data_IF_147675658565
#
_entry.id   IF_147675658565
#
_cell.length_a   1.000
_cell.length_b   1.000
_cell.length_c   1.000
_cell.angle_alpha   90.00
_cell.angle_beta   90.00
_cell.angle_gamma   90.00
#
_symmetry.space_group_name_H-M   'P 1'
#
loop_
_entity.id
_entity.type
_entity.pdbx_description
1 polymer ?
#
# COMPACT_ATOMS: atom_id res chain seq x y z
N UNK A 1 -12.99 16.53 5.96
CA UNK A 1 -12.18 15.45 6.02
C UNK A 1 -11.55 15.62 4.44
N UNK A 2 -10.23 15.18 4.77
CA UNK A 2 -9.98 14.46 3.31
C UNK A 2 -9.17 13.49 3.65
N UNK A 3 -8.77 12.53 2.35
CA UNK A 3 -7.92 11.39 2.45
C UNK A 3 -7.96 10.50 3.54
N UNK A 4 -8.76 10.41 4.73
CA UNK A 4 -9.03 10.06 6.00
C UNK A 4 -9.07 8.55 5.96
N UNK A 5 -8.94 7.69 7.24
CA UNK A 5 -10.01 6.63 7.51
C UNK A 5 -11.26 6.31 8.16
N UNK A 6 -11.87 6.18 7.51
CA UNK A 6 -13.68 6.25 7.71
C UNK A 6 -13.55 5.11 8.05
N UNK A 7 -13.57 4.04 7.46
CA UNK A 7 -13.60 2.36 7.89
C UNK A 7 -12.59 1.74 7.44
N UNK A 8 -11.73 1.15 8.14
CA UNK A 8 -10.73 -0.08 7.93
C UNK A 8 -11.41 -0.64 7.31
N UNK A 9 -12.30 -1.59 7.08
CA UNK A 9 -12.60 -2.70 6.19
C UNK A 9 -12.81 -2.06 4.97
N UNK A 10 -13.66 -1.09 4.03
CA UNK A 10 -13.85 -0.50 3.02
C UNK A 10 -12.53 0.11 2.79
N UNK A 11 -11.58 1.06 3.62
CA UNK A 11 -10.88 1.67 3.26
C UNK A 11 -9.71 0.61 2.63
N UNK A 12 -9.11 -0.33 3.62
CA UNK A 12 -8.40 -1.63 2.95
C UNK A 12 -8.61 -2.16 1.77
N UNK A 13 -10.18 -2.12 1.23
CA UNK A 13 -10.74 -2.87 0.37
C UNK A 13 -10.31 -1.96 -0.75
N UNK A 14 -10.80 -0.56 -0.85
CA UNK A 14 -10.49 0.78 -1.81
C UNK A 14 -9.23 0.61 -2.12
N UNK A 15 -8.19 0.37 -0.99
CA UNK A 15 -6.65 1.02 -1.56
C UNK A 15 -6.47 -0.67 -2.10
N UNK A 16 -6.17 -1.89 -2.36
CA UNK A 16 -6.03 -2.60 -3.00
C UNK A 16 -6.84 -2.63 -4.72
N UNK A 17 -8.02 -2.28 -4.26
CA UNK A 17 -8.60 -2.05 -5.93
C UNK A 17 -7.95 -0.52 -6.36
N UNK A 18 -7.91 0.44 -5.51
CA UNK A 18 -7.03 1.71 -6.43
C UNK A 18 -5.47 0.89 -6.82
N UNK A 19 -4.71 0.67 -6.40
CA UNK A 19 -3.19 -0.25 -6.28
C UNK A 19 -3.41 -1.00 -7.77
N UNK A 20 -4.87 -1.92 -8.19
CA UNK A 20 -4.63 -2.58 -9.00
C UNK A 20 -5.28 -2.04 -10.00
N UNK A 21 -6.09 -0.88 -9.83
CA UNK A 21 -6.47 -0.11 -11.43
C UNK A 21 -5.54 0.64 -11.45
N UNK A 22 -4.81 1.06 -11.08
CA UNK A 22 -3.21 1.98 -11.55
C UNK A 22 -2.14 1.51 -11.52
N UNK A 23 -2.40 -0.26 -11.91
CA UNK A 23 -1.22 -1.26 -12.43
C UNK A 23 -0.02 -1.53 -11.28
N UNK A 24 -0.50 -1.43 -9.93
CA UNK A 24 0.72 -1.65 -9.32
C UNK A 24 0.51 -2.74 -8.66
N UNK A 25 -0.16 -4.12 -9.06
CA UNK A 25 -0.59 -4.90 -8.41
C UNK A 25 -1.03 -5.99 -9.69
N UNK A 26 -0.82 -7.44 -9.71
CA UNK A 26 -1.11 -8.23 -10.53
C UNK A 26 -2.44 -8.80 -10.30
N UNK A 27 -3.45 -9.25 -11.07
CA UNK A 27 -4.82 -9.92 -11.12
C UNK A 27 -5.03 -10.67 -9.81
N UNK A 28 -3.56 -11.37 -9.90
CA UNK A 28 -3.86 -12.61 -9.23
C UNK A 28 -3.76 -12.05 -7.77
N UNK A 29 -2.74 -11.20 -7.87
CA UNK A 29 -3.09 -10.57 -6.17
C UNK A 29 -3.92 -10.04 -5.86
N UNK A 30 -4.73 -9.07 -6.94
CA UNK A 30 -5.95 -9.10 -5.93
C UNK A 30 -7.30 -9.57 -5.63
N UNK A 31 -7.23 -10.58 -6.59
CA UNK A 31 -8.02 -11.69 -6.64
C UNK A 31 -7.86 -12.53 -5.45
N UNK A 32 -6.78 -12.87 -4.94
CA UNK A 32 -6.19 -13.48 -4.02
C UNK A 32 -7.05 -12.81 -2.88
N UNK A 33 -6.22 -11.12 -2.31
CA UNK A 33 -6.65 -10.55 -1.22
C UNK A 33 -8.89 -10.45 -1.25
N UNK A 34 -9.27 -10.79 -2.70
CA UNK A 34 -10.48 -10.51 -2.44
C UNK A 34 -11.37 -11.92 -1.92
N UNK A 35 -10.73 -12.76 -2.29
CA UNK A 35 -11.02 -14.26 -1.83
C UNK A 35 -10.47 -14.13 -0.19
N UNK A 36 -9.99 -13.95 0.09
CA UNK A 36 -9.01 -14.63 1.26
C UNK A 36 -8.91 -13.08 2.82
N UNK A 37 -9.10 -12.05 2.37
CA UNK A 37 -8.88 -10.77 3.30
C UNK A 37 -9.97 -10.24 3.64
N UNK A 38 -11.66 -11.10 3.38
CA UNK A 38 -12.66 -10.24 3.73
C UNK A 38 -13.46 -11.23 5.04
N UNK A 39 -13.85 -11.02 6.24
CA UNK A 39 -14.60 -12.08 6.97
C UNK A 39 -16.00 -12.01 6.39
N UNK A 40 -16.64 -13.92 7.10
CA UNK A 40 -15.87 -14.50 7.77
C UNK A 40 -14.47 -15.19 7.22
N UNK A 41 -13.41 -15.11 8.02
CA UNK A 41 -12.10 -16.37 7.84
C UNK A 41 -11.58 -17.17 7.94
N UNK A 42 -11.19 -18.08 7.71
CA UNK A 42 -10.52 -19.45 8.16
C UNK A 42 -8.95 -18.64 8.69
N UNK A 43 -8.62 -19.49 9.64
CA UNK A 43 -6.94 -19.53 9.79
C UNK A 43 -6.30 -19.66 8.21
N UNK A 44 -6.47 -20.54 7.69
CA UNK A 44 -5.94 -20.59 5.87
C UNK A 44 -6.15 -19.56 5.58
N UNK A 45 -7.14 -18.61 5.47
CA UNK A 45 -7.53 -17.60 4.45
C UNK A 45 -6.81 -16.46 5.17
N UNK A 46 -6.68 -16.27 6.53
CA UNK A 46 -6.02 -15.27 7.57
C UNK A 46 -4.39 -14.87 6.99
N UNK A 47 -3.37 -16.48 6.44
CA UNK A 47 -2.25 -16.54 6.61
C UNK A 47 -2.12 -15.88 4.38
N UNK A 48 -3.49 -16.69 3.71
CA UNK A 48 -3.15 -16.38 2.85
C UNK A 48 -3.14 -14.68 2.36
N UNK A 49 -4.38 -13.99 2.76
CA UNK A 49 -4.35 -12.68 3.11
C UNK A 49 -3.41 -11.70 3.55
N UNK A 50 -2.30 -12.35 4.68
CA UNK A 50 -1.22 -11.58 5.23
C UNK A 50 -0.30 -11.24 3.74
N UNK A 51 -0.07 -12.98 3.51
CA UNK A 51 1.21 -12.99 1.95
C UNK A 51 1.16 -12.39 1.36
N UNK A 52 -0.54 -12.03 0.62
CA UNK A 52 -1.02 -11.24 -0.60
C UNK A 52 -0.76 -9.59 -0.32
N UNK A 53 -1.31 -9.21 1.17
CA UNK A 53 -1.11 -7.76 0.97
C UNK A 53 -0.09 -7.48 1.69
N UNK A 54 0.85 -8.37 1.96
CA UNK A 54 2.59 -7.90 2.46
C UNK A 54 3.12 -7.72 1.06
N UNK A 55 3.23 -8.74 -0.54
CA UNK A 55 3.05 -8.85 -1.62
C UNK A 55 3.02 -7.34 -2.13
N UNK A 56 1.37 -6.99 -2.25
CA UNK A 56 0.53 -5.81 -2.95
C UNK A 56 1.68 -4.82 -2.01
N UNK A 57 1.84 -4.79 -0.57
CA UNK A 57 2.70 -3.89 -0.07
C UNK A 57 4.13 -3.56 -0.55
N UNK A 58 5.05 -4.48 -0.64
CA UNK A 58 6.21 -4.47 -1.02
C UNK A 58 6.24 -4.07 -3.00
N UNK A 59 5.58 -4.35 -3.76
CA UNK A 59 5.25 -3.78 -5.20
C UNK A 59 4.78 -2.38 -4.66
N UNK A 60 3.92 -1.58 -3.92
CA UNK A 60 3.39 -0.75 -4.04
C UNK A 60 4.27 0.34 -3.67
N UNK A 61 5.37 0.29 -2.11
CA UNK A 61 6.23 0.89 -1.49
C UNK A 61 7.67 0.82 -1.82
N UNK A 62 7.92 -0.06 -2.87
CA UNK A 62 9.50 -0.36 -2.88
C UNK A 62 9.76 0.69 -4.43
N UNK A 63 10.20 1.84 -4.19
CA UNK A 63 10.57 2.78 -5.26
C UNK A 63 9.27 3.83 -5.66
N UNK A 64 8.49 3.80 -5.07
CA UNK A 64 6.74 4.98 -4.65
C UNK A 64 6.95 5.76 -3.92
N UNK A 65 6.05 6.38 -3.64
CA UNK A 65 5.32 7.36 -2.77
C UNK A 65 3.81 7.01 -2.70
N UNK A 66 3.60 6.14 -1.48
CA UNK A 66 2.26 5.76 -1.43
C UNK A 66 1.33 6.67 -1.33
N UNK A 67 1.92 7.78 -0.96
CA UNK A 67 0.88 9.08 -0.70
C UNK A 67 0.32 9.87 -2.13
N UNK A 68 1.33 9.83 -3.09
CA UNK A 68 1.32 10.60 -4.70
C UNK A 68 1.87 9.55 -5.40
N UNK A 69 1.51 8.67 -5.88
CA UNK A 69 2.47 7.32 -7.13
C UNK A 69 2.63 8.18 -8.28
N UNK A 70 2.03 9.17 -8.64
CA UNK A 70 2.89 10.14 -9.54
C UNK A 70 3.86 11.34 -9.52
N UNK A 71 4.35 11.57 -7.54
CA UNK A 71 5.12 12.22 -7.57
C UNK A 71 6.31 11.49 -7.79
N UNK A 72 7.63 12.20 -8.16
CA UNK A 72 8.74 11.82 -8.47
C UNK A 72 9.46 11.48 -6.57
N UNK A 73 10.11 10.49 -6.66
CA UNK A 73 10.48 10.58 -5.36
C UNK A 73 11.80 11.22 -4.70
N UNK A 74 11.37 11.53 -3.48
CA UNK A 74 13.10 12.62 -2.74
C UNK A 74 13.87 12.17 -2.91
N UNK A 75 14.99 12.12 -3.73
CA UNK A 75 15.98 11.11 -3.72
C UNK A 75 17.51 12.84 -3.14
N UNK A 76 17.52 13.04 -2.24
CA UNK A 76 18.00 14.33 -1.60
C UNK A 76 20.05 13.21 -2.04
N UNK A 77 20.67 14.00 -3.19
CA UNK A 77 21.97 14.41 -3.63
C UNK A 77 22.66 15.50 -3.21
N UNK A 78 22.59 15.73 -1.66
CA UNK A 78 23.61 17.11 -0.96
C UNK A 78 22.52 18.34 -0.65
N UNK A 79 22.53 18.92 0.48
CA UNK A 79 23.41 20.13 0.89
C UNK A 79 22.48 20.58 1.36
N UNK A 80 21.59 20.19 3.17
CA UNK A 80 21.28 21.61 3.85
C UNK A 80 22.04 21.51 5.09
N UNK A 81 23.04 22.34 5.43
CA UNK A 81 24.59 22.57 6.27
C UNK A 81 23.55 22.29 7.65
N UNK A 82 24.66 21.30 8.44
CA UNK A 82 23.83 21.54 9.58
C UNK A 82 24.68 22.70 9.84
N UNK A 83 23.99 24.25 10.49
CA UNK A 83 23.75 24.90 10.55
C UNK A 83 23.39 24.72 12.42
N UNK A 84 24.87 24.13 12.90
CA UNK A 84 24.76 24.22 14.15
C UNK A 84 25.56 25.52 14.31
N UNK A 85 24.77 26.51 15.00
CA UNK A 85 25.08 27.89 15.63
C UNK A 85 26.12 27.01 16.39
N UNK A 86 27.12 27.83 17.11
CA UNK A 86 27.56 27.88 18.44
C UNK A 86 26.86 27.98 19.55
#
# INVERSE_FOLDING_TARGET
IGNGVINKWTDDKGRFDYLWTHALISDETVDTIHKNCYPPLTNQQKDLCDEATSTAFVLAVNGMDIYNIHAPLCHDHSGKGRSSSL
#
